data_IF_034385027095
#
_entry.id   IF_034385027095
#
_cell.length_a   1.000
_cell.length_b   1.000
_cell.length_c   1.000
_cell.angle_alpha   90.00
_cell.angle_beta   90.00
_cell.angle_gamma   90.00
#
_symmetry.space_group_name_H-M   'P 1'
#
loop_
_entity.id
_entity.type
_entity.pdbx_description
1 polymer ?
#
# COMPACT_ATOMS: atom_id res chain seq x y z
N UNK A 1 -11.80 -3.68 -31.42
CA UNK A 1 -11.86 -4.83 -30.23
C UNK A 1 -11.09 -5.25 -29.26
N UNK A 2 -10.58 -4.49 -28.22
CA UNK A 2 -11.77 -3.79 -27.28
C UNK A 2 -10.87 -2.79 -26.69
N UNK A 3 -11.69 -1.69 -26.79
CA UNK A 3 -11.28 -0.71 -25.77
C UNK A 3 -12.26 -1.24 -24.59
N UNK A 4 -11.69 -1.37 -23.86
CA UNK A 4 -12.01 -1.72 -22.21
C UNK A 4 -11.52 -0.35 -21.49
N UNK A 5 -12.38 0.51 -21.60
CA UNK A 5 -12.08 1.33 -20.17
C UNK A 5 -11.88 0.86 -19.15
N UNK A 6 -10.90 1.07 -18.28
CA UNK A 6 -10.25 1.39 -17.25
C UNK A 6 -11.31 2.34 -16.52
N UNK A 7 -11.94 1.36 -15.42
CA UNK A 7 -12.55 2.42 -14.64
C UNK A 7 -11.39 3.44 -14.27
N UNK A 8 -11.60 4.83 -14.16
CA UNK A 8 -10.91 5.42 -13.16
C UNK A 8 -10.18 5.16 -11.98
N UNK A 9 -9.10 5.00 -12.11
CA UNK A 9 -8.73 4.18 -10.38
C UNK A 9 -8.91 5.55 -9.02
N UNK A 10 -9.49 4.99 -8.41
CA UNK A 10 -9.72 5.97 -6.77
C UNK A 10 -8.22 6.74 -6.72
N UNK A 11 -8.56 7.85 -6.32
CA UNK A 11 -6.63 8.27 -5.68
C UNK A 11 -6.82 7.75 -4.66
N UNK A 12 -6.07 7.24 -4.42
CA UNK A 12 -5.26 6.12 -2.70
C UNK A 12 -4.13 7.36 -2.39
N UNK A 13 -4.39 7.33 -1.13
CA UNK A 13 -3.72 8.05 0.34
C UNK A 13 -3.24 6.95 1.07
N UNK A 14 -1.99 7.49 1.37
CA UNK A 14 -1.31 6.72 2.61
C UNK A 14 -2.03 5.71 3.72
N UNK A 15 -3.23 6.56 3.87
CA UNK A 15 -3.92 5.92 5.01
C UNK A 15 -4.94 5.04 4.27
N UNK A 16 -4.67 4.63 2.88
CA UNK A 16 -5.64 3.25 2.20
C UNK A 16 -4.84 1.99 1.98
N UNK A 17 -3.57 2.30 2.91
CA UNK A 17 -1.92 1.06 3.16
C UNK A 17 -1.79 1.20 4.16
N UNK A 18 -2.41 1.83 5.42
CA UNK A 18 -2.27 1.51 6.88
C UNK A 18 -2.76 0.66 6.93
N UNK A 19 -2.18 -0.50 7.92
CA UNK A 19 -3.05 -1.34 9.03
C UNK A 19 -3.93 -0.70 10.40
N UNK A 20 -4.85 -1.41 10.04
CA UNK A 20 -5.35 -1.38 11.69
C UNK A 20 -4.87 -1.77 12.85
N UNK A 21 -4.03 -2.96 12.71
CA UNK A 21 -3.16 -3.76 13.80
C UNK A 21 -2.44 -3.20 14.77
N UNK A 22 -2.07 -3.16 16.05
CA UNK A 22 -0.71 -2.30 16.40
C UNK A 22 0.58 -3.45 16.19
N UNK A 23 1.36 -2.58 15.40
CA UNK A 23 2.87 -2.80 15.10
C UNK A 23 3.52 -3.19 16.65
N UNK A 24 3.88 -4.49 16.91
CA UNK A 24 4.20 -5.04 17.99
C UNK A 24 6.26 -4.87 18.03
N UNK A 25 6.65 -4.47 17.06
CA UNK A 25 7.90 -4.68 16.95
C UNK A 25 8.89 -3.67 17.97
N UNK A 26 10.23 -4.16 18.50
CA UNK A 26 10.53 -3.33 19.56
C UNK A 26 11.13 -1.92 19.21
N UNK A 27 11.35 -1.40 20.42
CA UNK A 27 11.17 0.66 20.01
C UNK A 27 12.95 0.83 19.48
N UNK A 28 12.36 1.09 18.60
CA UNK A 28 14.01 1.51 17.40
C UNK A 28 14.06 0.26 16.20
N UNK A 29 13.12 -0.26 15.99
CA UNK A 29 13.47 -1.36 15.09
C UNK A 29 13.18 -0.73 13.65
N UNK A 30 14.20 -1.15 12.65
CA UNK A 30 14.17 -0.69 11.32
C UNK A 30 13.04 -0.57 10.43
N UNK A 31 12.52 -1.74 10.74
CA UNK A 31 10.90 -2.58 10.26
C UNK A 31 10.23 -0.95 9.97
N UNK A 32 10.12 -0.22 11.09
CA UNK A 32 9.57 1.02 11.11
C UNK A 32 9.59 2.10 9.92
N UNK A 33 10.73 2.04 9.55
CA UNK A 33 11.36 2.77 8.28
C UNK A 33 10.57 2.36 7.37
N UNK A 34 11.10 1.10 6.71
CA UNK A 34 10.27 0.11 5.81
C UNK A 34 8.82 0.06 5.61
N UNK A 35 8.17 -0.38 6.88
CA UNK A 35 6.70 -0.18 6.74
C UNK A 35 6.34 1.27 6.22
N UNK A 36 6.67 2.55 6.59
CA UNK A 36 6.84 3.97 6.66
C UNK A 36 6.74 4.30 5.08
N UNK A 37 8.25 3.80 4.52
CA UNK A 37 8.36 3.68 3.16
C UNK A 37 7.77 2.93 1.90
N UNK A 38 7.40 1.98 2.59
CA UNK A 38 6.30 1.29 1.68
C UNK A 38 4.61 1.60 1.35
N UNK A 39 4.61 2.03 2.53
CA UNK A 39 2.92 3.12 2.78
C UNK A 39 2.92 4.38 1.73
N UNK A 40 3.97 4.93 1.59
CA UNK A 40 4.52 6.33 1.04
C UNK A 40 4.38 6.11 -0.55
N UNK A 41 5.25 5.25 -0.56
CA UNK A 41 5.03 4.98 -2.49
C UNK A 41 3.87 4.27 -3.10
N UNK A 42 3.24 3.33 -2.48
CA UNK A 42 2.14 2.86 -2.62
C UNK A 42 1.43 3.42 -3.86
N UNK A 43 0.50 4.57 -2.96
CA UNK A 43 -0.38 5.94 -3.86
C UNK A 43 0.18 6.08 -5.51
N UNK A 44 1.68 6.04 -5.01
CA UNK A 44 2.35 6.82 -6.55
C UNK A 44 2.37 5.89 -8.23
N UNK A 45 1.93 4.67 -7.41
CA UNK A 45 2.19 3.24 -9.04
C UNK A 45 1.01 3.48 -9.63
N UNK A 46 0.02 4.03 -9.31
CA UNK A 46 -1.26 4.25 -10.17
C UNK A 46 -1.84 2.61 -10.21
N UNK A 47 -1.90 1.84 -9.16
CA UNK A 47 -2.36 0.18 -9.23
C UNK A 47 -3.37 0.28 -8.48
N UNK A 48 -4.63 -0.15 -8.36
CA UNK A 48 -6.08 -0.37 -7.09
C UNK A 48 -5.42 -0.98 -6.48
N UNK A 49 -6.21 -0.66 -5.52
CA UNK A 49 -5.64 -1.39 -4.14
C UNK A 49 -5.79 -3.08 -4.42
N UNK A 50 -6.79 -3.41 -4.50
CA UNK A 50 -7.57 -5.49 -4.85
C UNK A 50 -6.26 -6.20 -5.50
N UNK A 51 -5.56 -4.86 -6.65
CA UNK A 51 -4.94 -5.53 -7.07
C UNK A 51 -2.98 -5.77 -6.60
N UNK A 52 -3.14 -5.31 -4.97
CA UNK A 52 -2.22 -5.53 -4.44
C UNK A 52 -1.87 -6.45 -3.31
N UNK A 53 -0.99 -7.36 -3.46
CA UNK A 53 -0.73 -8.35 -2.26
C UNK A 53 0.56 -8.15 -2.04
N UNK A 54 0.14 -8.25 -0.50
CA UNK A 54 1.52 -8.41 0.36
C UNK A 54 1.57 -9.59 1.27
N UNK A 55 2.77 -10.31 0.69
CA UNK A 55 3.19 -11.74 1.41
C UNK A 55 4.36 -11.50 2.35
N UNK A 56 4.40 -12.06 3.26
CA UNK A 56 5.57 -12.21 4.10
C UNK A 56 5.56 -13.83 4.64
N UNK A 57 6.86 -14.19 4.89
CA UNK A 57 7.36 -15.88 5.40
C UNK A 57 6.86 -15.83 6.61
#
# INVERSE_FOLDING_TARGET
MSDTLAPALPILNRRDFTSDQDVRWCPGCGDYAVLSAIQKMMPDLGIPREDIVFISG
#
